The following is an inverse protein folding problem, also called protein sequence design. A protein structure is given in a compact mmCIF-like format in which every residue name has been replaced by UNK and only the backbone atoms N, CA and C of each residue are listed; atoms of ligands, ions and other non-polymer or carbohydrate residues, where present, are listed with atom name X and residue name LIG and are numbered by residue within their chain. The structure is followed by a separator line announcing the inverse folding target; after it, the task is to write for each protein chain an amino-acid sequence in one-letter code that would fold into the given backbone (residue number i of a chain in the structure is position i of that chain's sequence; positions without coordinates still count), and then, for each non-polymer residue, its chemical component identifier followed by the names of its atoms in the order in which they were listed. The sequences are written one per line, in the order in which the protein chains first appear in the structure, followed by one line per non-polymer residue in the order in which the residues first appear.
data_IF_974109290916
#
_entry.id   IF_974109290916
#
_cell.length_a   1.000
_cell.length_b   1.000
_cell.length_c   1.000
_cell.angle_alpha   90.00
_cell.angle_beta   90.00
_cell.angle_gamma   90.00
#
_symmetry.space_group_name_H-M   'P 1'
#
loop_
_entity.id
_entity.type
_entity.pdbx_description
1 polymer ?
#
# COMPACT_ATOMS: atom_id res chain seq x y z
N UNK A 1 -33.07 -17.33 37.19
CA UNK A 1 -31.62 -17.66 35.74
C UNK A 1 -32.07 -15.64 35.26
N UNK A 2 -32.68 -14.62 35.14
CA UNK A 2 -32.54 -13.71 34.89
C UNK A 2 -31.02 -12.85 35.15
N UNK A 3 -30.61 -12.87 35.98
CA UNK A 3 -29.39 -12.40 36.75
C UNK A 3 -28.12 -12.60 36.26
N UNK A 4 -28.07 -14.03 35.87
CA UNK A 4 -26.76 -14.66 35.37
C UNK A 4 -26.62 -14.60 33.59
N UNK A 5 -27.66 -14.08 32.84
CA UNK A 5 -27.74 -13.54 31.81
C UNK A 5 -27.04 -12.25 31.71
N UNK A 6 -27.50 -11.25 32.59
CA UNK A 6 -27.04 -9.82 32.32
C UNK A 6 -25.75 -9.52 32.69
N UNK A 7 -24.81 -10.72 33.51
CA UNK A 7 -23.90 -10.51 33.91
C UNK A 7 -22.75 -11.12 32.65
N UNK A 8 -22.77 -11.91 32.19
CA UNK A 8 -22.78 -12.69 31.14
C UNK A 8 -22.38 -11.48 29.41
N UNK A 9 -23.78 -11.05 29.77
CA UNK A 9 -23.91 -10.00 28.41
C UNK A 9 -22.51 -8.78 28.53
N UNK A 10 -22.78 -8.34 29.80
CA UNK A 10 -21.58 -7.43 30.36
C UNK A 10 -20.57 -7.86 29.74
N UNK A 11 -19.84 -9.26 29.86
CA UNK A 11 -18.59 -9.71 30.14
C UNK A 11 -18.20 -9.66 28.62
N UNK A 12 -18.93 -10.03 28.11
CA UNK A 12 -19.02 -10.46 26.44
C UNK A 12 -18.86 -9.25 25.74
N UNK A 13 -19.46 -7.84 25.83
CA UNK A 13 -19.71 -6.54 25.53
C UNK A 13 -18.45 -6.05 26.11
N UNK A 14 -18.02 -6.27 27.28
CA UNK A 14 -16.43 -5.66 27.79
C UNK A 14 -15.50 -6.37 27.22
N UNK A 15 -15.33 -7.68 26.52
CA UNK A 15 -14.43 -8.41 25.65
C UNK A 15 -14.66 -7.94 24.12
N UNK A 16 -15.77 -7.41 23.75
CA UNK A 16 -15.95 -7.00 22.52
C UNK A 16 -15.65 -5.73 22.36
N UNK A 17 -15.81 -4.43 23.49
CA UNK A 17 -14.87 -2.89 23.85
C UNK A 17 -13.34 -3.21 23.56
N UNK A 18 -12.97 -4.29 24.44
CA UNK A 18 -11.23 -4.49 24.43
C UNK A 18 -10.94 -4.92 23.29
N UNK A 19 -11.56 -5.44 22.42
CA UNK A 19 -11.10 -6.44 21.12
C UNK A 19 -10.97 -4.99 20.16
N UNK A 20 -12.44 -4.18 20.01
CA UNK A 20 -12.73 -2.93 18.97
C UNK A 20 -11.55 -2.18 19.53
N UNK A 21 -11.12 -1.45 21.00
CA UNK A 21 -10.00 -0.91 21.22
C UNK A 21 -8.37 -1.47 20.75
N UNK A 22 -8.24 -2.55 21.02
CA UNK A 22 -7.07 -3.17 20.71
C UNK A 22 -7.14 -3.43 18.77
N UNK A 23 -7.83 -3.55 18.39
CA UNK A 23 -7.75 -3.64 16.82
C UNK A 23 -7.13 -1.65 16.37
N UNK A 24 -8.07 -0.64 17.30
CA UNK A 24 -7.58 0.66 16.68
C UNK A 24 -6.29 0.87 16.79
N UNK A 25 -5.89 0.69 17.92
CA UNK A 25 -4.54 0.50 18.19
C UNK A 25 -3.63 -0.33 17.80
N UNK A 26 -3.87 -1.04 17.18
CA UNK A 26 -2.76 -2.12 16.59
C UNK A 26 -3.00 -1.39 15.00
N UNK A 27 -3.89 -0.96 14.37
CA UNK A 27 -4.06 0.10 13.34
C UNK A 27 -2.97 1.40 13.38
N UNK A 28 -3.14 1.88 14.28
CA UNK A 28 -2.60 3.20 14.60
C UNK A 28 -0.93 3.09 14.73
N UNK A 29 -0.52 1.52 15.59
CA UNK A 29 0.81 1.57 15.37
C UNK A 29 1.32 0.91 14.27
N UNK A 30 0.64 0.31 13.14
CA UNK A 30 1.06 -0.37 11.83
C UNK A 30 0.61 1.05 11.08
N UNK A 31 0.05 2.12 10.69
CA UNK A 31 0.24 3.13 10.40
C UNK A 31 1.08 3.90 10.77
N UNK A 32 1.69 3.92 11.95
CA UNK A 32 2.86 4.99 12.31
C UNK A 32 4.02 4.43 12.01
N UNK A 33 4.37 2.91 11.92
CA UNK A 33 5.26 2.04 11.90
C UNK A 33 5.63 2.31 9.99
N UNK A 34 4.61 1.76 9.62
CA UNK A 34 5.05 2.24 8.22
C UNK A 34 4.72 3.27 7.12
N UNK A 35 5.10 4.34 8.02
CA UNK A 35 4.66 5.87 7.47
C UNK A 35 6.07 6.32 6.83
N UNK A 36 5.41 6.48 5.44
CA UNK A 36 6.53 7.42 4.72
C UNK A 36 6.45 8.39 4.78
N UNK A 37 7.54 9.39 5.20
CA UNK A 37 7.63 10.45 5.17
C UNK A 37 7.50 10.86 4.06
N UNK A 38 7.12 12.67 4.02
CA UNK A 38 6.24 13.35 3.13
C UNK A 38 7.78 13.82 2.40
N UNK A 39 9.02 14.19 2.79
CA UNK A 39 10.09 14.40 2.36
C UNK A 39 10.80 13.71 1.42
N UNK A 40 10.44 12.30 1.21
CA UNK A 40 10.82 10.93 0.46
C UNK A 40 10.50 11.16 -0.82
N UNK A 41 9.11 11.38 -1.11
CA UNK A 41 8.06 11.95 -1.96
C UNK A 41 9.01 12.79 -3.48
N UNK A 42 9.07 12.01 -4.58
CA UNK A 42 8.81 12.67 -5.74
C UNK A 42 7.95 14.05 -5.87
N UNK A 43 8.56 14.68 -6.24
CA UNK A 43 7.81 16.19 -6.70
C UNK A 43 7.83 16.30 -8.41
N UNK A 44 6.43 16.64 -8.35
CA UNK A 44 6.48 16.89 -10.02
C UNK A 44 7.17 17.78 -10.30
N UNK A 45 7.18 18.65 -9.87
CA UNK A 45 8.31 19.88 -10.08
C UNK A 45 9.51 19.23 -10.21
N UNK A 46 10.36 18.60 -9.63
CA UNK A 46 11.99 17.90 -9.78
C UNK A 46 11.87 17.37 -11.07
N UNK A 47 10.77 16.77 -11.99
CA UNK A 47 10.37 16.15 -13.10
C UNK A 47 10.84 16.93 -14.22
N UNK A 48 10.03 18.38 -13.94
CA UNK A 48 9.69 19.22 -15.18
C UNK A 48 8.65 19.32 -15.69
N UNK A 49 8.17 19.85 -16.56
CA UNK A 49 6.60 19.73 -17.29
C UNK A 49 6.51 18.65 -18.46
N UNK A 50 5.91 17.67 -18.41
CA UNK A 50 5.39 16.61 -19.61
C UNK A 50 6.08 17.17 -21.15
N UNK A 51 5.37 18.32 -21.31
CA UNK A 51 5.69 19.44 -22.19
C UNK A 51 7.57 19.42 -22.61
N UNK A 52 8.18 19.98 -21.80
CA UNK A 52 9.66 20.18 -21.34
C UNK A 52 10.24 18.78 -21.89
N UNK A 53 9.90 18.00 -21.20
CA UNK A 53 10.49 16.41 -20.80
C UNK A 53 10.56 16.06 -22.31
N UNK A 54 9.48 15.98 -23.34
CA UNK A 54 8.61 15.68 -24.52
C UNK A 54 9.69 16.18 -25.67
N UNK A 55 10.02 17.94 -25.33
CA UNK A 55 10.13 18.60 -26.00
C UNK A 55 12.30 18.56 -26.31
N UNK A 56 12.62 17.88 -25.68
CA UNK A 56 14.16 18.00 -25.62
C UNK A 56 14.52 19.87 -25.07
N UNK A 57 13.89 20.69 -24.70
CA UNK A 57 14.22 21.39 -24.04
C UNK A 57 14.71 21.30 -22.83
N UNK A 58 16.01 22.09 -22.85
CA UNK A 58 16.92 22.59 -21.55
C UNK A 58 16.74 23.22 -20.67
N UNK A 59 16.31 22.77 -19.59
CA UNK A 59 15.57 23.47 -18.71
C UNK A 59 16.36 25.17 -18.52
N UNK A 60 16.36 26.01 -18.97
CA UNK A 60 16.56 27.43 -18.37
C UNK A 60 17.61 27.32 -17.01
N UNK A 61 19.34 27.61 -17.16
CA UNK A 61 19.82 27.90 -16.14
C UNK A 61 19.25 28.28 -14.25
N UNK A 62 17.81 29.28 -14.54
CA UNK A 62 17.79 29.99 -13.62
C UNK A 62 17.11 29.32 -12.92
N UNK A 63 16.55 27.86 -12.71
CA UNK A 63 15.99 26.98 -12.09
C UNK A 63 17.46 26.14 -11.25
N UNK A 64 18.54 25.85 -11.96
CA UNK A 64 19.11 25.19 -11.56
C UNK A 64 20.09 25.78 -9.96
N UNK A 65 19.75 26.70 -9.74
CA UNK A 65 20.45 27.48 -8.91
C UNK A 65 20.04 27.14 -7.34
N UNK A 66 19.33 26.60 -6.84
CA UNK A 66 18.34 25.19 -5.37
C UNK A 66 20.42 24.28 -5.64
N UNK A 67 21.61 24.94 -5.45
CA UNK A 67 22.89 24.28 -5.18
C UNK A 67 22.39 23.02 -4.96
N UNK A 68 23.46 22.36 -6.27
CA UNK A 68 24.35 21.16 -6.01
C UNK A 68 25.55 21.89 -5.69
N UNK A 69 26.32 21.60 -4.56
CA UNK A 69 27.56 21.82 -4.25
C UNK A 69 28.54 21.63 -5.72
N UNK A 70 29.69 22.65 -6.02
CA UNK A 70 30.22 22.69 -6.19
C UNK A 70 31.52 21.01 -6.73
N UNK A 71 30.88 19.66 -6.34
CA UNK A 71 31.99 18.27 -6.82
C UNK A 71 31.19 18.04 -7.90
N UNK A 72 30.75 18.25 -9.29
CA UNK A 72 29.91 17.89 -10.37
C UNK A 72 30.83 17.13 -11.35
N UNK A 73 31.78 16.48 -11.06
CA UNK A 73 32.37 15.88 -11.62
C UNK A 73 32.42 14.03 -11.41
N UNK A 74 31.81 13.69 -10.27
CA UNK A 74 31.17 12.32 -10.39
C UNK A 74 30.05 11.93 -11.02
N UNK A 75 29.86 11.51 -12.39
CA UNK A 75 29.17 10.63 -13.03
C UNK A 75 28.01 10.28 -11.17
N UNK A 76 26.85 10.89 -11.34
CA UNK A 76 25.84 10.49 -10.50
C UNK A 76 25.78 9.24 -10.99
N UNK A 77 25.44 8.11 -10.40
CA UNK A 77 24.93 6.61 -10.67
C UNK A 77 23.64 6.39 -11.15
N UNK A 78 23.02 6.52 -12.49
CA UNK A 78 22.22 6.62 -12.89
C UNK A 78 21.53 5.28 -13.32
N UNK A 79 20.11 5.06 -13.01
CA UNK A 79 19.50 3.65 -13.28
C UNK A 79 19.98 2.75 -14.44
N UNK A 80 20.12 2.39 -14.41
CA UNK A 80 19.95 1.79 -15.95
C UNK A 80 19.16 1.35 -16.78
N UNK A 81 19.19 1.48 -18.23
CA UNK A 81 17.81 1.72 -18.72
C UNK A 81 17.15 0.09 -19.14
N UNK A 82 17.00 -0.72 -18.04
CA UNK A 82 16.71 -2.32 -18.37
C UNK A 82 15.22 -2.04 -17.74
N UNK A 83 14.54 -2.54 -17.96
CA UNK A 83 13.18 -3.11 -17.93
C UNK A 83 13.23 -4.76 -17.59
N UNK A 84 13.09 -5.13 -16.05
CA UNK A 84 12.74 -6.69 -15.75
C UNK A 84 11.30 -7.00 -15.57
N UNK A 85 10.81 -8.08 -15.94
CA UNK A 85 9.45 -8.47 -15.81
C UNK A 85 9.90 -9.79 -15.57
N UNK A 86 8.72 -10.30 -14.96
CA UNK A 86 8.29 -11.82 -14.38
C UNK A 86 7.19 -12.65 -15.11
N UNK A 87 7.23 -13.70 -15.52
CA UNK A 87 6.08 -14.88 -15.93
C UNK A 87 6.53 -16.07 -15.83
N UNK A 88 5.62 -16.51 -16.01
CA UNK A 88 5.91 -18.29 -15.74
C UNK A 88 6.75 -18.84 -16.80
N UNK A 89 6.40 -18.61 -18.16
CA UNK A 89 7.20 -19.35 -19.37
C UNK A 89 7.38 -17.56 -20.23
N UNK A 90 8.03 -18.24 -21.12
CA UNK A 90 8.01 -16.96 -22.60
C UNK A 90 6.79 -16.67 -23.28
N UNK A 91 6.18 -17.43 -22.71
CA UNK A 91 4.40 -17.06 -23.55
C UNK A 91 3.51 -16.20 -22.79
N UNK A 92 3.44 -14.90 -23.09
CA UNK A 92 2.67 -13.92 -22.45
C UNK A 92 1.30 -13.60 -23.01
N UNK A 93 0.49 -14.34 -22.14
CA UNK A 93 -1.29 -14.15 -22.18
C UNK A 93 -1.21 -12.77 -22.96
N UNK A 94 -2.00 -12.32 -24.24
CA UNK A 94 -2.72 -11.63 -25.22
C UNK A 94 -2.70 -10.32 -24.49
N UNK A 95 -3.03 -10.05 -23.12
CA UNK A 95 -3.70 -8.88 -22.75
C UNK A 95 -2.60 -8.72 -21.75
N UNK A 96 -1.18 -9.31 -21.42
CA UNK A 96 0.20 -8.74 -20.48
C UNK A 96 0.97 -8.48 -21.82
N UNK A 97 1.07 -9.32 -22.95
CA UNK A 97 1.55 -8.67 -24.47
C UNK A 97 1.67 -7.25 -24.78
N UNK A 98 0.06 -6.76 -24.91
CA UNK A 98 -0.08 -5.65 -25.46
C UNK A 98 0.48 -4.09 -24.65
N UNK A 99 0.30 -4.94 -23.31
CA UNK A 99 0.60 -3.56 -22.39
C UNK A 99 2.39 -3.75 -22.11
N UNK A 100 2.93 -4.53 -22.40
CA UNK A 100 4.47 -4.95 -22.68
C UNK A 100 5.13 -3.65 -23.74
N UNK A 101 4.33 -4.47 -25.02
CA UNK A 101 4.53 -3.57 -26.44
C UNK A 101 4.57 -2.36 -26.75
N UNK A 102 3.30 -1.95 -25.75
CA UNK A 102 3.42 -0.47 -25.10
C UNK A 102 4.57 0.23 -24.86
N UNK A 103 5.05 0.26 -23.63
CA UNK A 103 5.97 -0.13 -22.66
C UNK A 103 7.63 0.26 -23.67
N UNK A 104 7.79 -0.72 -24.32
CA UNK A 104 8.79 -1.27 -25.91
C UNK A 104 8.93 0.06 -26.33
N UNK A 105 7.68 0.29 -26.95
CA UNK A 105 7.71 0.83 -28.35
C UNK A 105 7.88 2.40 -27.71
N UNK A 106 7.84 2.82 -26.37
CA UNK A 106 7.66 4.15 -25.34
C UNK A 106 9.57 4.60 -24.92
N UNK A 107 10.19 3.06 -25.09
CA UNK A 107 11.22 3.28 -24.54
C UNK A 107 12.14 2.02 -24.84
N UNK A 108 12.34 2.80 -27.18
CA UNK A 108 12.99 1.84 -27.48
C UNK A 108 14.41 1.41 -27.39
N UNK A 109 14.98 2.56 -26.74
CA UNK A 109 16.23 2.46 -26.21
C UNK A 109 16.66 1.55 -24.72
N UNK A 110 15.48 0.64 -24.25
CA UNK A 110 15.54 0.15 -23.45
C UNK A 110 15.97 -1.34 -23.68
N UNK A 111 16.53 -1.96 -22.88
CA UNK A 111 16.91 -3.28 -22.83
C UNK A 111 15.60 -4.00 -22.04
N UNK A 112 14.84 -4.91 -22.75
CA UNK A 112 13.25 -5.22 -21.90
C UNK A 112 13.48 -7.12 -21.78
N UNK A 113 13.94 -7.29 -20.06
CA UNK A 113 14.37 -8.89 -20.22
C UNK A 113 12.79 -9.26 -19.32
N UNK A 114 12.85 -10.52 -19.63
CA UNK A 114 11.79 -11.47 -19.54
C UNK A 114 12.27 -12.53 -18.55
N UNK A 115 11.99 -12.56 -17.41
CA UNK A 115 12.64 -13.35 -16.23
C UNK A 115 11.07 -14.49 -16.12
N UNK A 116 11.62 -16.16 -16.76
CA UNK A 116 10.67 -17.14 -16.30
C UNK A 116 11.01 -17.69 -15.27
N UNK A 117 10.16 -18.41 -15.00
CA UNK A 117 10.48 -19.34 -13.32
C UNK A 117 11.80 -20.22 -13.64
N UNK A 118 11.95 -20.83 -15.11
CA UNK A 118 12.96 -21.43 -15.26
C UNK A 118 14.68 -20.56 -15.82
N UNK A 119 14.51 -19.32 -15.75
CA UNK A 119 15.75 -18.72 -16.30
C UNK A 119 15.75 -17.94 -14.26
N UNK A 120 14.70 -17.69 -13.77
CA UNK A 120 14.75 -17.02 -12.24
C UNK A 120 15.34 -18.53 -11.45
N UNK A 121 15.33 -19.30 -11.62
CA UNK A 121 15.81 -20.59 -11.13
C UNK A 121 17.53 -20.62 -11.58
N UNK A 122 17.99 -20.10 -12.53
CA UNK A 122 19.41 -20.46 -12.97
C UNK A 122 19.87 -19.45 -12.23
N UNK A 123 19.60 -18.17 -13.13
CA UNK A 123 20.03 -17.40 -12.52
C UNK A 123 20.20 -16.93 -10.67
N UNK A 124 19.51 -17.60 -9.80
CA UNK A 124 19.92 -17.43 -8.60
C UNK A 124 21.13 -18.84 -7.80
N UNK A 125 20.92 -19.91 -8.87
CA UNK A 125 21.84 -20.87 -8.75
C UNK A 125 23.59 -20.58 -9.15
N UNK A 126 23.36 -20.01 -10.32
CA UNK A 126 24.43 -19.09 -10.95
C UNK A 126 25.16 -18.08 -9.94
N UNK A 127 24.08 -17.47 -9.54
CA UNK A 127 24.84 -15.89 -9.19
C UNK A 127 24.88 -15.38 -7.32
N UNK A 128 23.61 -16.37 -6.89
CA UNK A 128 23.30 -16.71 -5.78
C UNK A 128 23.10 -17.79 -5.13
N UNK A 129 23.51 -18.66 -5.36
CA UNK A 129 23.69 -20.08 -4.95
C UNK A 129 23.72 -20.67 -3.29
N UNK A 130 23.85 -19.44 -2.40
CA UNK A 130 23.92 -19.09 -0.59
C UNK A 130 21.76 -19.09 -0.83
N UNK A 131 21.17 -18.56 -1.65
CA UNK A 131 19.86 -18.46 -1.58
C UNK A 131 18.84 -19.30 -2.19
N UNK A 132 19.58 -19.70 -3.12
CA UNK A 132 19.01 -21.13 -3.78
C UNK A 132 18.03 -22.09 -2.76
N UNK A 133 18.63 -22.57 -1.84
CA UNK A 133 17.16 -23.26 -0.70
C UNK A 133 16.33 -22.68 -0.74
N UNK A 134 16.75 -21.44 0.19
CA UNK A 134 15.32 -21.17 0.70
C UNK A 134 14.25 -20.79 -0.51
N UNK A 135 14.68 -20.47 -2.04
CA UNK A 135 14.42 -19.77 -2.88
C UNK A 135 13.45 -21.07 -3.65
N UNK A 136 14.10 -22.38 -3.67
CA UNK A 136 12.89 -23.40 -4.17
C UNK A 136 12.76 -24.19 -2.60
N UNK A 137 12.78 -23.60 -1.70
CA UNK A 137 11.51 -23.72 -0.60
C UNK A 137 10.52 -23.12 -0.09
N UNK A 138 10.65 -21.93 -0.84
CA UNK A 138 9.14 -20.91 -0.76
C UNK A 138 8.13 -22.06 -1.29
N UNK A 139 6.53 -22.17 -0.62
CA UNK A 139 5.34 -22.70 -0.77
C UNK A 139 4.74 -22.21 -1.96
N UNK A 140 4.40 -20.46 -2.19
CA UNK A 140 3.70 -20.33 -3.62
C UNK A 140 4.90 -19.66 -4.30
N UNK A 141 4.57 -20.02 -5.65
CA UNK A 141 5.23 -19.12 -7.01
C UNK A 141 5.52 -18.00 -7.03
N UNK A 142 4.34 -17.25 -6.45
CA UNK A 142 4.64 -15.85 -6.27
C UNK A 142 5.68 -15.06 -5.42
N UNK A 143 5.92 -15.94 -4.43
CA UNK A 143 6.99 -15.89 -3.67
C UNK A 143 8.48 -15.57 -4.39
N UNK A 144 8.60 -16.38 -5.02
CA UNK A 144 9.80 -16.73 -5.95
C UNK A 144 9.75 -15.57 -7.00
N UNK A 145 8.76 -15.20 -7.34
CA UNK A 145 8.72 -14.13 -8.35
C UNK A 145 9.00 -12.72 -7.56
N UNK A 146 8.23 -12.95 -6.88
CA UNK A 146 8.68 -11.69 -5.73
C UNK A 146 10.11 -11.39 -5.30
N UNK A 147 10.59 -13.18 -5.03
CA UNK A 147 12.70 -12.51 -4.83
C UNK A 147 13.05 -12.06 -5.74
N UNK A 148 12.96 -12.78 -6.94
CA UNK A 148 13.94 -12.73 -8.07
C UNK A 148 13.91 -11.00 -8.31
N UNK A 149 12.83 -10.18 -8.52
CA UNK A 149 13.34 -8.67 -8.83
C UNK A 149 14.02 -8.15 -7.72
N UNK A 150 14.07 -8.46 -6.46
CA UNK A 150 15.13 -7.98 -5.67
C UNK A 150 16.67 -8.62 -6.11
N UNK A 151 16.70 -9.47 -6.58
CA UNK A 151 17.95 -10.28 -7.22
C UNK A 151 18.26 -9.88 -8.56
N UNK A 152 18.10 -9.53 -9.28
CA UNK A 152 17.73 -8.81 -10.64
C UNK A 152 18.15 -7.26 -10.63
N UNK A 153 17.82 -6.79 -9.74
CA UNK A 153 17.86 -5.05 -9.34
C UNK A 153 19.14 -4.88 -9.20
N UNK A 154 19.53 -5.65 -7.94
CA UNK A 154 21.22 -6.05 -7.13
C UNK A 154 21.97 -6.12 -7.97
N UNK A 155 21.60 -7.11 -9.21
CA UNK A 155 22.88 -7.64 -9.94
C UNK A 155 22.92 -6.88 -11.11
N UNK A 156 21.70 -6.25 -11.61
CA UNK A 156 21.91 -5.51 -13.12
C UNK A 156 21.95 -3.74 -12.82
N UNK A 157 20.89 -3.85 -11.90
CA UNK A 157 20.19 -2.09 -11.65
C UNK A 157 18.69 -1.83 -12.47
N UNK A 158 18.51 -0.93 -12.89
CA UNK A 158 17.41 -0.99 -13.81
C UNK A 158 15.94 -1.01 -13.23
N UNK A 159 15.21 -1.03 -14.00
CA UNK A 159 14.21 -0.78 -13.43
C UNK A 159 12.76 -2.29 -13.30
N UNK A 160 12.54 -2.82 -12.44
CA UNK A 160 11.45 -4.08 -11.71
C UNK A 160 10.20 -3.38 -11.99
N UNK A 161 8.99 -4.17 -13.05
CA UNK A 161 7.92 -3.68 -13.57
C UNK A 161 7.30 -4.85 -13.44
N UNK A 162 5.87 -4.94 -12.81
CA UNK A 162 4.80 -6.30 -13.29
C UNK A 162 4.26 -6.26 -13.98
N UNK A 163 3.64 -6.97 -15.37
CA UNK A 163 3.22 -7.36 -16.12
C UNK A 163 2.40 -6.54 -16.46
N UNK A 164 1.31 -6.41 -15.24
CA UNK A 164 0.07 -5.82 -15.40
C UNK A 164 -0.02 -4.59 -15.37
N UNK A 165 1.03 -3.60 -15.25
CA UNK A 165 1.21 -2.58 -15.16
C UNK A 165 1.58 -2.36 -16.90
N UNK A 166 1.20 -0.88 -17.58
CA UNK A 166 1.96 -0.57 -18.37
C UNK A 166 2.79 1.13 -18.40
N UNK A 167 3.30 1.66 -19.36
CA UNK A 167 3.83 2.72 -19.11
C UNK A 167 2.62 4.03 -19.93
N UNK A 168 2.75 5.24 -19.44
CA UNK A 168 1.68 6.26 -20.12
C UNK A 168 2.37 7.25 -20.41
N UNK A 169 4.00 7.20 -20.03
CA UNK A 169 4.88 8.19 -20.47
C UNK A 169 6.46 7.97 -20.36
N UNK A 170 7.20 8.50 -20.76
CA UNK A 170 8.62 7.75 -21.04
C UNK A 170 9.26 7.81 -19.58
N UNK A 171 9.98 7.41 -19.36
CA UNK A 171 10.71 7.05 -17.67
C UNK A 171 11.90 7.39 -17.42
N UNK A 172 12.74 8.19 -18.53
CA UNK A 172 13.98 9.08 -17.72
C UNK A 172 13.88 10.04 -17.27
N UNK A 173 13.22 10.53 -16.37
CA UNK A 173 13.13 11.30 -15.79
C UNK A 173 12.98 10.94 -14.34
N UNK A 174 13.00 9.50 -14.27
CA UNK A 174 13.04 8.86 -12.95
C UNK A 174 14.54 8.04 -12.75
N UNK A 175 14.99 8.19 -14.05
CA UNK A 175 16.19 7.66 -13.70
C UNK A 175 17.87 8.13 -13.52
N UNK A 176 17.04 9.17 -12.73
CA UNK A 176 18.29 10.37 -12.10
C UNK A 176 18.27 10.03 -10.36
N UNK A 177 17.28 9.26 -10.37
CA UNK A 177 17.45 8.60 -8.64
C UNK A 177 18.42 7.91 -8.54
N UNK A 178 18.20 7.39 -7.37
CA UNK A 178 19.43 5.94 -7.10
C UNK A 178 18.24 4.99 -6.71
N UNK A 179 17.10 4.92 -6.12
CA UNK A 179 16.29 3.88 -5.51
C UNK A 179 15.07 4.96 -5.79
N UNK A 180 13.94 4.38 -6.50
CA UNK A 180 12.56 4.60 -6.53
C UNK A 180 11.89 3.31 -6.04
N UNK A 181 10.19 4.13 -5.27
CA UNK A 181 9.84 3.05 -5.06
C UNK A 181 8.11 3.50 -4.91
N UNK A 182 7.19 2.94 -5.37
CA UNK A 182 5.86 3.39 -4.89
C UNK A 182 5.12 3.60 -3.80
N UNK A 183 4.37 4.35 -3.52
CA UNK A 183 3.56 4.15 -2.72
C UNK A 183 2.32 3.33 -2.42
N UNK A 184 2.49 2.39 -1.31
CA UNK A 184 1.21 1.71 -1.38
C UNK A 184 -0.06 1.95 -0.10
N UNK A 185 -0.75 1.95 -0.74
CA UNK A 185 -2.05 2.06 0.02
C UNK A 185 -2.52 0.80 1.10
N UNK A 186 -3.00 0.91 2.13
CA UNK A 186 -3.40 2.18 3.17
C UNK A 186 -1.68 2.62 3.65
N UNK A 187 -0.79 1.71 3.64
CA UNK A 187 0.44 2.30 4.11
C UNK A 187 2.03 1.47 3.36
N UNK A 188 2.72 2.49 3.13
CA UNK A 188 4.36 2.01 3.00
C UNK A 188 4.47 2.13 1.72
N UNK A 189 5.42 1.28 0.77
CA UNK A 189 5.99 0.89 -0.12
C UNK A 189 5.12 -0.09 -0.87
N UNK A 190 5.10 -0.28 -2.04
CA UNK A 190 4.89 -1.24 -2.82
C UNK A 190 6.25 -2.12 -3.50
N UNK A 191 6.54 -3.27 -4.16
CA UNK A 191 7.34 -4.02 -4.78
C UNK A 191 6.81 -4.46 -6.12
N UNK A 192 5.53 -4.10 -6.73
CA UNK A 192 5.72 -3.90 -8.00
C UNK A 192 5.96 -3.46 -9.05
N UNK A 193 6.64 -1.96 -8.43
CA UNK A 193 7.86 -1.01 -9.27
C UNK A 193 8.69 -1.13 -8.94
N UNK A 194 9.69 -1.25 -9.10
CA UNK A 194 11.26 -0.52 -7.89
C UNK A 194 12.21 0.34 -9.07
N UNK A 195 12.88 0.78 -8.93
CA UNK A 195 13.78 1.33 -9.61
C UNK A 195 15.37 1.16 -8.65
N UNK A 196 16.11 1.04 -9.21
CA UNK A 196 17.29 0.75 -8.71
C UNK A 196 18.69 1.26 -9.37
N UNK A 197 19.76 1.35 -8.48
CA UNK A 197 21.11 1.73 -9.37
C UNK A 197 21.78 0.12 -9.39
N UNK A 198 23.02 -0.35 -9.89
CA UNK A 198 23.25 -1.92 -9.63
C UNK A 198 24.05 -2.25 -8.36
N UNK A 199 23.72 -2.76 -7.06
CA UNK A 199 24.38 -3.09 -6.22
C UNK A 199 24.15 -1.96 -5.12
N UNK A 200 22.86 -0.78 -5.32
CA UNK A 200 22.38 -0.11 -4.23
C UNK A 200 22.48 -0.93 -2.78
N UNK A 201 22.85 -0.26 -1.95
CA UNK A 201 22.73 -0.58 -0.46
C UNK A 201 21.33 -1.43 0.51
N UNK A 202 20.23 -0.52 0.09
CA UNK A 202 18.82 -0.95 0.13
C UNK A 202 18.70 -1.97 -0.46
N UNK A 203 18.83 -2.61 -2.02
CA UNK A 203 18.53 -3.85 -2.49
C UNK A 203 19.28 -5.08 -2.05
N UNK A 204 20.39 -4.52 -1.32
CA UNK A 204 21.34 -5.64 -0.79
C UNK A 204 20.82 -6.05 0.38
N UNK A 205 20.23 -4.63 1.24
CA UNK A 205 19.04 -5.44 2.58
C UNK A 205 18.12 -5.82 2.20
N UNK A 206 17.48 -5.92 1.22
CA UNK A 206 16.49 -7.06 0.74
C UNK A 206 16.71 -8.07 0.85
N UNK A 207 18.02 -8.36 -0.35
CA UNK A 207 18.38 -9.88 -1.04
C UNK A 207 18.78 -10.29 0.71
N UNK A 208 19.28 -10.01 1.40
CA UNK A 208 20.10 -10.21 2.64
C UNK A 208 18.68 -10.39 3.96
N UNK A 209 17.97 -9.79 3.81
CA UNK A 209 16.61 -9.48 4.44
C UNK A 209 15.90 -11.09 4.36
N UNK A 210 15.49 -11.67 3.18
CA UNK A 210 14.65 -12.39 2.18
C UNK A 210 14.59 -13.98 3.40
N UNK A 211 15.38 -14.09 3.68
CA UNK A 211 15.75 -15.32 4.65
C UNK A 211 14.84 -15.17 5.75
N UNK A 212 15.25 -14.14 6.46
CA UNK A 212 14.75 -13.61 7.88
C UNK A 212 13.43 -13.61 8.03
N UNK A 213 13.19 -13.18 6.73
CA UNK A 213 11.39 -12.78 6.68
C UNK A 213 10.77 -14.39 6.29
N UNK A 214 11.42 -15.51 5.84
CA UNK A 214 10.47 -16.53 5.72
C UNK A 214 10.04 -17.22 6.85
N UNK A 215 8.59 -16.87 7.02
CA UNK A 215 7.45 -17.04 7.74
C UNK A 215 6.56 -17.72 7.03
N UNK A 216 5.48 -18.87 7.32
CA UNK A 216 4.36 -19.25 7.06
C UNK A 216 3.33 -18.77 7.89
N UNK A 217 2.66 -17.92 7.28
CA UNK A 217 1.16 -17.47 8.12
C UNK A 217 0.25 -18.18 8.32
N UNK A 218 -1.24 -17.46 8.53
CA UNK A 218 -2.16 -18.88 8.57
C UNK A 218 -2.65 -18.82 7.13
N UNK A 219 -2.51 -17.60 6.58
CA UNK A 219 -2.82 -17.67 5.35
C UNK A 219 -2.08 -17.58 4.23
N UNK A 220 -2.55 -17.50 3.09
CA UNK A 220 -1.59 -17.66 1.79
C UNK A 220 -1.41 -15.84 1.42
N UNK A 221 -1.95 -15.04 1.36
CA UNK A 221 -2.43 -13.88 1.18
C UNK A 221 -1.13 -13.33 2.21
N UNK A 222 -1.32 -13.16 3.94
CA UNK A 222 -0.64 -12.55 4.71
C UNK A 222 1.23 -13.44 4.47
N UNK A 223 1.23 -14.85 4.03
CA UNK A 223 2.31 -15.19 3.72
C UNK A 223 3.12 -14.75 2.81
N UNK A 224 2.65 -14.24 1.50
CA UNK A 224 3.34 -13.77 0.40
C UNK A 224 3.68 -12.22 1.14
N UNK A 225 2.24 -11.77 1.34
CA UNK A 225 2.69 -9.87 1.77
C UNK A 225 3.85 -9.79 2.71
N UNK A 226 3.97 -10.44 3.33
CA UNK A 226 4.77 -10.37 5.14
C UNK A 226 6.31 -10.95 4.69
N UNK A 227 6.50 -11.94 3.75
CA UNK A 227 7.91 -12.82 3.35
C UNK A 227 8.35 -12.12 2.32
N UNK A 228 7.74 -11.65 0.88
CA UNK A 228 8.35 -11.16 0.11
C UNK A 228 7.64 -9.80 -1.07
N UNK A 229 6.40 -9.51 -0.55
CA UNK A 229 5.85 -8.43 -1.14
C UNK A 229 5.66 -7.50 -0.46
N UNK A 230 4.76 -6.58 -0.66
CA UNK A 230 5.32 -5.28 -0.46
C UNK A 230 5.44 -4.64 1.10
N UNK A 231 4.65 -5.72 2.26
CA UNK A 231 5.01 -5.59 3.52
C UNK A 231 6.69 -5.76 3.81
N UNK A 232 7.07 -6.80 3.32
CA UNK A 232 8.11 -7.44 3.28
C UNK A 232 9.05 -5.88 2.70
N UNK A 233 9.02 -5.60 1.82
CA UNK A 233 9.67 -4.22 1.53
C UNK A 233 9.98 -2.56 2.46
N UNK A 234 8.24 -2.94 2.73
CA UNK A 234 8.10 -1.62 3.49
C UNK A 234 9.20 -1.52 5.08
N UNK A 235 9.14 -2.83 5.75
CA UNK A 235 9.59 -3.34 6.80
C UNK A 235 11.10 -2.96 6.70
N UNK A 236 11.99 -3.63 5.59
CA UNK A 236 12.96 -3.11 5.39
C UNK A 236 13.21 -1.91 4.53
N UNK A 237 12.47 -0.82 4.13
CA UNK A 237 12.46 0.27 4.29
C UNK A 237 12.42 0.88 4.79
N UNK A 238 11.51 0.78 6.30
CA UNK A 238 11.92 1.26 7.34
C UNK A 238 13.22 1.31 8.10
N UNK A 239 13.40 0.45 7.97
CA UNK A 239 14.64 -0.47 9.21
C UNK A 239 15.78 0.50 8.21
N UNK A 240 16.01 0.49 6.59
CA UNK A 240 16.89 1.45 6.29
C UNK A 240 16.96 2.60 6.25
N UNK A 241 15.71 3.66 6.46
CA UNK A 241 15.91 5.14 6.49
C UNK A 241 16.23 5.26 7.97
N UNK A 242 15.59 4.15 8.94
CA UNK A 242 15.68 4.68 10.25
C UNK A 242 17.10 4.71 10.73
N UNK A 243 17.87 3.97 10.45
CA UNK A 243 19.33 3.23 10.16
C UNK A 243 20.18 4.54 9.22
N UNK A 244 19.67 4.96 8.76
CA UNK A 244 21.01 6.27 7.51
C UNK A 244 19.93 7.30 8.44
N UNK A 245 19.42 7.64 8.95
CA UNK A 245 18.73 9.19 9.44
C UNK A 245 19.97 10.29 10.55
N UNK A 246 20.31 11.20 10.13
CA UNK A 246 21.38 12.11 10.48
C UNK A 246 21.29 11.94 12.00
N UNK A 247 21.97 11.94 12.66
CA UNK A 247 21.95 11.67 14.08
C UNK A 247 21.65 13.50 15.22
N UNK A 248 21.70 14.28 13.67
CA UNK A 248 21.27 15.47 14.62
C UNK A 248 20.11 16.26 13.40
N UNK A 249 19.38 17.09 13.48
CA UNK A 249 18.74 17.95 12.66
C UNK A 249 19.41 19.42 12.00
N UNK A 250 20.80 19.18 12.59
CA UNK A 250 21.29 20.52 12.57
C UNK A 250 22.50 20.99 11.71
N UNK A 251 21.74 21.23 10.64
CA UNK A 251 22.52 22.05 9.51
C UNK A 251 21.82 22.74 8.32
N UNK A 252 21.22 23.93 8.71
CA UNK A 252 20.63 24.83 7.27
C UNK A 252 21.38 24.34 6.22
N UNK A 253 22.76 23.97 6.35
CA UNK A 253 23.30 24.19 4.54
C UNK A 253 24.04 23.41 3.85
N UNK A 254 22.80 22.10 3.85
CA UNK A 254 22.78 20.90 3.18
C UNK A 254 21.11 20.29 3.01
N UNK A 255 20.82 20.85 2.68
CA UNK A 255 18.68 20.07 2.06
C UNK A 255 19.13 18.72 2.05
N UNK A 256 20.25 18.29 1.76
CA UNK A 256 20.10 16.38 0.94
C UNK A 256 21.12 15.55 2.15
N UNK A 257 21.22 16.19 3.28
CA UNK A 257 21.77 15.77 4.44
C UNK A 257 20.65 14.47 5.16
N UNK A 258 19.51 14.76 4.97
CA UNK A 258 18.69 13.58 5.62
C UNK A 258 18.36 12.59 4.33
N UNK A 259 18.63 12.67 3.24
CA UNK A 259 18.55 12.03 2.05
C UNK A 259 19.29 10.44 2.41
N UNK A 260 18.23 9.34 2.31
CA UNK A 260 18.84 8.12 2.14
C UNK A 260 19.13 7.40 0.95
N UNK A 261 18.87 7.83 -0.17
CA UNK A 261 19.35 8.03 -1.31
C UNK A 261 17.85 6.76 -2.30
N UNK A 262 16.91 6.78 -1.32
CA UNK A 262 15.47 6.43 -1.39
C UNK A 262 14.61 7.43 -1.61
N UNK A 263 13.18 7.03 -2.84
CA UNK A 263 12.43 8.25 -3.33
C UNK A 263 11.31 7.61 -3.32
N UNK A 264 9.89 8.07 -3.16
CA UNK A 264 8.73 7.20 -3.61
C UNK A 264 8.42 8.02 -4.11
N UNK A 265 7.05 7.31 -5.12
CA UNK A 265 6.69 7.94 -6.06
C UNK A 265 5.38 8.07 -5.23
N UNK A 266 4.10 9.09 -5.00
CA UNK A 266 3.04 9.63 -4.82
C UNK A 266 2.18 8.96 -5.63
N UNK A 267 0.79 9.04 -4.94
CA UNK A 267 -0.22 8.25 -6.14
C UNK A 267 -0.51 9.37 -7.49
N UNK A 268 -0.27 10.21 -7.20
CA UNK A 268 -0.59 11.64 -8.57
C UNK A 268 0.81 10.90 -9.37
N UNK A 269 1.91 10.47 -9.24
CA UNK A 269 2.78 10.41 -10.44
C UNK A 269 3.04 8.29 -10.67
N UNK A 270 1.97 7.56 -9.81
CA UNK A 270 1.91 6.60 -9.56
C UNK A 270 0.78 5.49 -10.42
N UNK A 271 -0.10 6.47 -10.06
CA UNK A 271 -1.11 6.52 -10.57
C UNK A 271 -2.34 5.02 -9.84
N UNK A 272 -2.08 4.15 -9.82
CA UNK A 272 -2.73 2.98 -8.77
C UNK A 272 -3.59 3.41 -7.64
N UNK A 273 -4.71 2.68 -8.14
CA UNK A 273 -5.99 2.72 -7.31
C UNK A 273 -6.50 4.47 -7.50
N UNK A 274 -6.31 5.27 -8.47
CA UNK A 274 -6.95 6.21 -9.02
C UNK A 274 -8.23 6.10 -9.87
N UNK A 275 -8.82 7.31 -9.44
CA UNK A 275 -10.40 7.28 -10.54
C UNK A 275 -9.84 7.68 -11.56
N UNK A 276 -10.53 7.74 -12.96
CA UNK A 276 -10.42 8.25 -13.79
C UNK A 276 -10.28 9.65 -14.45
N UNK A 277 -8.97 10.15 -14.19
CA UNK A 277 -8.31 11.85 -14.71
C UNK A 277 -7.77 12.22 -13.11
N UNK A 278 -8.00 11.67 -12.27
CA UNK A 278 -7.73 11.84 -10.46
C UNK A 278 -6.03 12.10 -10.79
N UNK A 279 -5.60 11.34 -11.82
CA UNK A 279 -3.80 11.22 -11.73
C UNK A 279 -3.51 11.61 -13.11
N UNK A 280 -3.67 12.76 -13.81
CA UNK A 280 -3.43 12.88 -15.50
C UNK A 280 -2.00 13.01 -15.39
N UNK A 281 -0.74 12.91 -14.75
CA UNK A 281 0.63 13.19 -14.53
C UNK A 281 1.30 12.24 -13.99
N UNK A 282 0.25 10.64 -14.31
CA UNK A 282 0.74 9.82 -13.96
C UNK A 282 1.64 9.28 -15.20
N UNK A 283 2.89 8.39 -14.63
CA UNK A 283 3.89 7.61 -15.40
C UNK A 283 3.11 6.24 -15.86
N UNK A 284 2.53 5.39 -15.08
CA UNK A 284 2.21 4.35 -15.33
C UNK A 284 0.45 4.08 -15.24
N UNK A 285 0.20 3.09 -16.18
CA UNK A 285 -1.16 2.76 -16.29
C UNK A 285 -1.49 1.22 -15.58
N UNK A 286 -2.34 0.91 -14.60
CA UNK A 286 -2.73 -0.27 -13.98
C UNK A 286 -3.61 -0.93 -14.51
N UNK A 287 -3.66 -2.19 -14.77
CA UNK A 287 -4.66 -3.70 -15.15
C UNK A 287 -5.03 -4.81 -14.34
N UNK A 288 -4.36 -4.15 -13.12
CA UNK A 288 -5.12 -4.97 -11.68
C UNK A 288 -5.29 -6.63 -12.37
N UNK A 289 -3.94 -6.86 -12.48
CA UNK A 289 -3.76 -8.36 -12.49
C UNK A 289 -3.94 -8.73 -11.36
N UNK A 290 -4.97 -10.35 -10.89
CA UNK A 290 -5.00 -10.51 -9.32
C UNK A 290 -4.85 -11.96 -9.28
N UNK A 291 -4.11 -12.51 -10.17
CA UNK A 291 -3.91 -14.01 -10.89
C UNK A 291 -3.17 -14.95 -9.25
N UNK A 292 -2.78 -13.98 -8.64
CA UNK A 292 -2.20 -14.72 -7.37
C UNK A 292 -3.06 -14.32 -5.95
N UNK A 293 -4.54 -13.66 -6.01
CA UNK A 293 -5.16 -13.62 -5.10
C UNK A 293 -5.82 -15.07 -4.84
N UNK A 294 -5.58 -15.64 -3.54
CA UNK A 294 -6.39 -16.75 -3.37
C UNK A 294 -7.69 -16.58 -2.49
N UNK A 295 -9.00 -17.38 -2.72
CA UNK A 295 -9.73 -16.80 -1.91
C UNK A 295 -9.52 -15.83 -0.74
N UNK A 296 -8.80 -16.35 0.19
CA UNK A 296 -8.60 -15.49 1.81
C UNK A 296 -8.42 -13.88 1.33
N UNK A 297 -8.18 -13.32 0.11
CA UNK A 297 -7.95 -12.13 -0.05
C UNK A 297 -9.40 -11.54 -0.60
N UNK A 298 -10.59 -11.95 -0.28
CA UNK A 298 -11.80 -11.23 -0.60
C UNK A 298 -11.72 -10.97 1.07
N UNK A 299 -11.31 -11.90 1.71
CA UNK A 299 -12.15 -11.26 3.44
C UNK A 299 -11.11 -10.10 3.97
N UNK A 300 -10.19 -10.57 3.47
CA UNK A 300 -9.30 -8.86 3.95
C UNK A 300 -9.52 -7.63 3.18
N UNK A 301 -9.78 -7.77 2.16
CA UNK A 301 -10.01 -6.75 0.72
C UNK A 301 -12.08 -6.33 1.42
N UNK A 302 -12.42 -7.16 1.97
CA UNK A 302 -13.89 -6.56 2.79
C UNK A 302 -13.95 -5.88 3.99
N UNK A 303 -12.12 -6.45 4.37
CA UNK A 303 -12.32 -5.48 5.97
C UNK A 303 -11.42 -4.26 5.52
N UNK A 304 -10.95 -3.88 4.61
CA UNK A 304 -10.57 -2.95 3.66
C UNK A 304 -11.71 -1.94 3.90
N UNK A 305 -12.51 -2.69 2.65
CA UNK A 305 -13.49 -1.84 2.23
C UNK A 305 -14.45 -1.04 3.48
N UNK A 306 -15.10 -2.08 4.43
CA UNK A 306 -15.97 -2.04 5.35
C UNK A 306 -15.59 -1.77 7.02
N UNK A 307 -14.09 -2.14 7.06
CA UNK A 307 -13.72 -2.18 8.46
C UNK A 307 -13.44 -0.91 9.51
N UNK A 308 -13.81 0.16 8.59
CA UNK A 308 -14.17 1.59 9.33
C UNK A 308 -15.29 1.57 9.85
N UNK A 309 -16.30 0.72 8.89
CA UNK A 309 -17.74 1.19 9.14
C UNK A 309 -17.98 -0.22 10.33
N UNK A 310 -17.58 -1.03 10.03
CA UNK A 310 -17.72 -2.15 11.49
C UNK A 310 -17.52 -1.91 12.68
N UNK A 311 -16.13 -0.88 12.68
CA UNK A 311 -15.64 -0.34 14.16
C UNK A 311 -16.48 0.91 14.34
N UNK A 312 -16.82 1.56 13.86
CA UNK A 312 -18.02 2.28 13.92
C UNK A 312 -19.36 1.90 14.73
N UNK A 313 -19.93 1.30 14.09
CA UNK A 313 -21.19 0.41 13.94
C UNK A 313 -20.90 -0.37 15.79
N UNK A 314 -19.76 -1.08 16.12
CA UNK A 314 -19.09 -1.88 17.02
C UNK A 314 -19.33 -1.19 17.95
N UNK A 315 -18.44 0.36 18.06
CA UNK A 315 -18.55 1.40 18.87
C UNK A 315 -19.78 1.77 19.37
N UNK A 316 -20.94 2.22 18.49
CA UNK A 316 -22.65 3.00 18.57
C UNK A 316 -23.28 1.39 19.42
N UNK A 317 -22.91 0.31 18.92
CA UNK A 317 -23.54 -1.02 19.70
C UNK A 317 -23.09 -0.73 20.91
N UNK A 318 -21.32 -0.46 21.39
CA UNK A 318 -21.31 -0.59 22.30
C UNK A 318 -21.79 0.43 23.87
N UNK A 319 -21.55 1.77 23.39
CA UNK A 319 -22.31 3.07 23.42
C UNK A 319 -23.98 2.65 23.87
N UNK A 320 -24.57 2.57 23.43
CA UNK A 320 -25.64 2.13 23.10
C UNK A 320 -26.18 1.46 24.30
N UNK A 321 -25.41 -0.01 24.22
CA UNK A 321 -25.62 -0.62 25.42
C UNK A 321 -25.56 -0.50 26.73
N UNK A 322 -24.17 0.18 27.15
CA UNK A 322 -23.77 0.96 27.71
C UNK A 322 -24.68 2.36 28.25
N UNK A 323 -25.38 3.28 27.21
CA UNK A 323 -26.24 4.30 27.76
C UNK A 323 -27.56 4.04 27.75
N UNK A 324 -28.00 2.48 27.16
CA UNK A 324 -29.85 2.59 27.05
C UNK A 324 -30.75 2.66 27.83
N UNK A 325 -30.18 1.96 29.50
CA UNK A 325 -30.55 2.13 30.48
C UNK A 325 -30.50 3.63 31.25
N UNK A 326 -29.71 4.32 31.31
CA UNK A 326 -29.49 5.67 31.56
C UNK A 326 -30.49 6.59 30.95
N UNK A 327 -30.01 6.79 29.32
CA UNK A 327 -31.68 7.63 28.27
C UNK A 327 -32.69 6.78 28.28
N UNK A 328 -33.15 5.56 28.70
CA UNK A 328 -34.35 5.52 28.55
C UNK A 328 -35.11 6.10 29.67
N UNK A 329 -34.17 6.11 31.09
CA UNK A 329 -34.59 6.77 32.01
C UNK A 329 -34.86 8.27 32.22
N UNK A 330 -34.21 8.72 31.60
CA UNK A 330 -34.06 10.03 31.02
C UNK A 330 -35.52 10.79 29.84
N UNK A 331 -35.44 9.96 29.05
CA UNK A 331 -36.81 9.63 28.10
C UNK A 331 -38.09 9.15 28.64
N UNK A 332 -37.52 8.35 29.51
CA UNK A 332 -39.17 7.77 30.02
C UNK A 332 -40.56 9.05 30.35
N UNK A 333 -40.18 10.11 31.34
CA UNK A 333 -40.99 10.85 31.78
C UNK A 333 -41.77 11.76 30.58
N UNK A 334 -40.25 12.13 29.74
CA UNK A 334 -41.11 12.88 28.28
C UNK A 334 -41.87 11.76 27.38
N UNK A 335 -41.56 10.88 27.14
CA UNK A 335 -42.11 9.91 26.08
C UNK A 335 -43.71 9.99 26.84
N UNK A 336 -43.66 9.56 28.14
CA UNK A 336 -44.71 9.45 28.80
C UNK A 336 -45.58 10.81 28.93
N UNK A 337 -45.34 12.33 28.64
CA UNK A 337 -46.16 13.09 28.65
C UNK A 337 -46.38 12.94 27.23
N UNK A 338 -45.87 12.92 26.53
CA UNK A 338 -46.05 13.12 25.36
C UNK A 338 -46.96 11.90 24.77
N UNK A 339 -46.81 10.96 24.96
CA UNK A 339 -47.87 9.90 24.79
C UNK A 339 -49.50 10.02 25.57
N UNK A 340 -49.38 11.27 26.77
CA UNK A 340 -50.53 11.20 27.21
C UNK A 340 -51.03 12.60 26.49
N UNK A 341 -50.20 13.42 25.57
CA UNK A 341 -50.48 14.57 25.15
C UNK A 341 -51.63 13.91 23.99
N UNK A 342 -50.85 12.92 23.21
CA UNK A 342 -51.28 12.16 21.81
C UNK A 342 -52.58 11.72 22.25
N UNK A 343 -52.65 10.50 23.64
CA UNK A 343 -54.24 10.14 23.80
C UNK A 343 -54.95 11.21 24.08
N UNK A 344 -54.81 12.58 24.83
CA UNK A 344 -55.80 13.06 25.27
C UNK A 344 -56.52 13.68 23.89
N UNK A 345 -55.75 14.17 22.42
CA UNK A 345 -55.58 14.96 21.24
C UNK A 345 -56.81 13.66 20.64
N UNK A 346 -56.32 12.59 20.79
CA UNK A 346 -56.86 10.94 19.89
C UNK A 346 -58.94 11.21 20.94
N UNK A 347 -58.58 11.59 21.94
CA UNK A 347 -59.84 11.17 22.93
C UNK A 347 -61.01 12.49 22.33
N UNK A 348 -60.21 13.27 22.15
CA UNK A 348 -60.82 14.88 21.70
C UNK A 348 -61.39 15.00 20.14
N UNK A 349 -60.69 14.14 19.59
CA UNK A 349 -61.01 14.03 18.11
C UNK A 349 -62.11 12.96 17.52
N UNK A 350 -62.22 12.04 18.62
CA UNK A 350 -62.85 11.12 18.35
C UNK A 350 -63.93 11.32 19.44
N UNK A 351 -65.12 12.09 19.14
CA UNK A 351 -66.11 11.91 19.64
C UNK A 351 -66.93 10.29 20.22
N UNK A 352 -66.94 9.85 21.41
CA UNK A 352 -67.86 8.23 21.39
C UNK A 352 -68.85 8.27 21.29
N UNK A 353 -68.95 8.30 20.08
CA UNK A 353 -70.32 7.38 19.61
C UNK A 353 -70.04 5.56 19.20
N UNK A 354 -70.84 5.13 20.52
CA UNK A 354 -71.03 3.59 20.55
C UNK A 354 -70.01 2.90 20.49
N UNK A 355 -69.28 2.26 22.00
CA UNK A 355 -68.41 1.11 21.94
C UNK A 355 -69.53 0.21 22.88
N UNK A 356 -71.23 0.18 22.72
CA UNK A 356 -71.23 -1.11 23.37
C UNK A 356 -71.46 -2.05 21.98
N UNK A 357 -70.73 -2.90 21.95
CA UNK A 357 -70.46 -4.32 21.55
C UNK A 357 -69.08 -4.83 20.95
N UNK A 358 -68.57 -5.27 21.82
CA UNK A 358 -67.59 -6.62 21.41
C UNK A 358 -66.98 -6.89 23.48
N UNK A 359 -68.35 -8.14 23.83
CA UNK A 359 -67.94 -9.21 24.82
C UNK A 359 -67.70 -10.29 23.60
N UNK A 360 -66.44 -10.32 23.26
CA UNK A 360 -66.16 -11.80 23.52
C UNK A 360 -64.91 -12.11 23.92
#
# INVERSE_FOLDING_TARGET
MAIGARKTSSVLLQLFALFLLGTVVFLAVVRAYFHVDASAYVLASELGTYNEIRSGVERPAVLANHSAPADADQPRSQIPKVIHQTWKTEELPERWRASRQQCMDLHPDYEHILWTDAKSRAFIAEHYSWFLPTFDAYPYAIQRADAIRYFVLHRYGGIYMDLDMGCARNLDPLLRFEVVLPKTIPVGVSNDLIFATKGHPFVEQLIHSLQAFNHVFFTHYATVMFSTGPMFVSAVYRRYVDAHKPASPSSPSHPDAGFTGLRVLPKSLYGKNARPGETPDSFFLHFYGSSWHASDAGFLIFLRIYGRLLIALGILLVLYARFRAPIARLLAPVLSTVWQWVWRLLRACWPLGNLSLIHI
#
